data_IF_956476151786
#
_entry.id   IF_956476151786
#
_cell.length_a   1.000
_cell.length_b   1.000
_cell.length_c   1.000
_cell.angle_alpha   90.00
_cell.angle_beta   90.00
_cell.angle_gamma   90.00
#
_symmetry.space_group_name_H-M   'P 1'
#
loop_
_entity.id
_entity.type
_entity.pdbx_description
1 polymer ?
#
# COMPACT_ATOMS: atom_id res chain seq x y z
N UNK A 1 -7.04 0.98 25.24
CA UNK A 1 -5.95 0.09 24.34
C UNK A 1 -5.45 1.03 23.43
N UNK A 2 -5.84 2.57 23.12
CA UNK A 2 -5.07 3.28 22.48
C UNK A 2 -5.33 3.28 21.09
N UNK A 3 -6.44 2.70 21.07
CA UNK A 3 -7.31 2.51 19.33
C UNK A 3 -8.58 2.90 19.60
N UNK A 4 -9.16 3.52 20.45
CA UNK A 4 -10.44 3.83 20.64
C UNK A 4 -10.84 5.11 20.63
N UNK A 5 -11.10 6.28 19.39
CA UNK A 5 -11.16 7.73 19.36
C UNK A 5 -12.34 8.33 20.49
N UNK A 6 -13.61 6.93 20.76
CA UNK A 6 -14.09 7.69 21.77
C UNK A 6 -13.66 7.58 23.68
N UNK A 7 -12.63 7.00 23.87
CA UNK A 7 -12.16 6.46 24.77
C UNK A 7 -11.08 7.61 24.42
N UNK A 8 -10.51 8.33 23.80
CA UNK A 8 -9.60 9.48 23.98
C UNK A 8 -9.95 10.89 24.14
N UNK A 9 -11.62 11.13 23.54
CA UNK A 9 -11.87 12.37 23.29
C UNK A 9 -12.55 11.79 25.13
N UNK A 10 -13.15 11.13 25.94
CA UNK A 10 -13.90 10.95 27.20
C UNK A 10 -12.56 11.36 28.27
N UNK A 11 -11.69 10.74 27.81
CA UNK A 11 -10.56 11.02 28.38
C UNK A 11 -10.08 12.75 28.44
N UNK A 12 -10.22 13.17 27.67
CA UNK A 12 -9.92 14.55 27.19
C UNK A 12 -10.81 16.18 27.53
N UNK A 13 -12.53 15.42 27.59
CA UNK A 13 -13.72 16.18 27.65
C UNK A 13 -13.89 15.79 28.49
N UNK A 14 -14.44 14.05 29.50
CA UNK A 14 -15.45 14.00 30.05
C UNK A 14 -15.12 13.71 31.57
N UNK A 15 -16.08 13.57 32.35
CA UNK A 15 -16.38 13.40 33.92
C UNK A 15 -15.37 12.12 34.21
N UNK A 16 -15.03 10.99 33.57
CA UNK A 16 -14.31 9.91 34.17
C UNK A 16 -15.05 8.93 35.11
N UNK A 17 -16.42 9.46 35.28
CA UNK A 17 -17.06 8.96 35.91
C UNK A 17 -18.34 8.49 35.37
N UNK A 18 -19.08 7.27 35.74
CA UNK A 18 -20.17 6.49 34.62
C UNK A 18 -21.39 6.68 35.60
N UNK A 19 -22.28 6.76 34.88
CA UNK A 19 -23.79 7.13 35.62
C UNK A 19 -24.84 5.80 34.98
N UNK A 20 -23.75 4.66 34.45
CA UNK A 20 -24.74 3.10 34.04
C UNK A 20 -24.68 2.37 35.40
N UNK A 21 -25.93 1.60 35.53
CA UNK A 21 -25.92 0.51 36.40
C UNK A 21 -24.87 -0.96 35.13
N UNK A 22 -23.93 -1.38 35.75
CA UNK A 22 -23.37 -2.39 35.26
C UNK A 22 -24.40 -4.02 36.07
N UNK A 23 -25.17 -4.30 36.70
CA UNK A 23 -25.68 -5.28 36.78
C UNK A 23 -26.66 -5.83 35.74
N UNK A 24 -26.60 -4.89 34.78
CA UNK A 24 -27.78 -5.38 33.42
C UNK A 24 -26.81 -5.81 32.13
N UNK A 25 -25.40 -4.97 32.26
CA UNK A 25 -24.67 -5.20 31.59
C UNK A 25 -24.44 -6.90 30.57
N UNK A 26 -24.66 -7.17 29.28
CA UNK A 26 -24.74 -8.11 29.05
C UNK A 26 -23.07 -8.52 28.18
N UNK A 27 -22.54 -9.72 29.25
CA UNK A 27 -21.24 -10.02 28.77
C UNK A 27 -20.71 -10.75 27.36
N UNK A 28 -20.22 -9.80 26.36
CA UNK A 28 -20.14 -10.50 24.79
C UNK A 28 -18.47 -10.83 24.95
N UNK A 29 -18.00 -11.32 24.27
CA UNK A 29 -16.93 -11.90 24.07
C UNK A 29 -15.56 -10.75 23.43
N UNK A 30 -14.85 -11.15 24.17
CA UNK A 30 -13.77 -9.34 24.36
C UNK A 30 -12.44 -9.76 23.18
N UNK A 31 -12.52 -11.38 22.44
CA UNK A 31 -11.24 -10.91 21.45
C UNK A 31 -11.55 -12.04 20.85
N UNK A 32 -11.84 -12.01 19.88
CA UNK A 32 -12.52 -12.35 18.80
C UNK A 32 -11.91 -12.23 17.79
N UNK A 33 -10.93 -12.97 16.90
CA UNK A 33 -9.94 -12.77 15.81
C UNK A 33 -11.28 -13.13 14.08
N UNK A 34 -11.17 -11.73 14.08
CA UNK A 34 -11.67 -12.06 12.12
C UNK A 34 -11.14 -12.68 11.47
N UNK A 35 -9.93 -12.39 11.46
CA UNK A 35 -8.67 -12.96 10.81
C UNK A 35 -7.27 -12.74 11.87
N UNK A 36 -5.85 -12.92 10.95
CA UNK A 36 -4.72 -12.57 11.50
C UNK A 36 -3.93 -11.18 11.85
N UNK A 37 -4.68 -10.25 11.51
CA UNK A 37 -4.05 -9.15 12.13
C UNK A 37 -5.31 -8.06 12.88
N UNK A 38 -6.70 -8.47 12.88
CA UNK A 38 -7.79 -8.14 13.24
C UNK A 38 -8.44 -8.69 14.36
N UNK A 39 -8.52 -8.31 15.52
CA UNK A 39 -9.44 -8.57 16.56
C UNK A 39 -10.70 -7.65 16.94
N UNK A 40 -11.86 -8.34 17.29
CA UNK A 40 -13.01 -7.31 17.14
C UNK A 40 -13.04 -8.15 18.73
N UNK A 41 -13.91 -6.58 19.52
CA UNK A 41 -13.91 -6.38 21.16
C UNK A 41 -15.96 -6.36 20.78
N UNK A 42 -16.49 -7.61 21.40
CA UNK A 42 -18.31 -7.50 20.83
C UNK A 42 -18.41 -6.50 22.02
N UNK A 43 -18.09 -6.50 23.00
CA UNK A 43 -18.80 -5.49 24.30
C UNK A 43 -18.73 -4.29 23.39
N UNK A 44 -17.52 -3.62 23.47
CA UNK A 44 -17.15 -2.20 22.82
C UNK A 44 -18.21 -2.08 21.31
N UNK A 45 -18.76 -3.12 20.03
CA UNK A 45 -18.82 -2.90 19.53
C UNK A 45 -20.86 -2.64 19.87
N UNK A 46 -20.61 -1.04 18.92
CA UNK A 46 -21.65 -0.09 18.69
C UNK A 46 -22.60 -0.27 17.85
N UNK A 47 -22.08 -1.84 17.16
CA UNK A 47 -22.66 -1.77 16.13
C UNK A 47 -23.69 -1.18 14.70
N UNK A 48 -22.58 0.38 14.34
CA UNK A 48 -23.00 0.86 13.44
C UNK A 48 -22.47 1.04 11.89
N UNK A 49 -21.86 -0.47 11.65
CA UNK A 49 -22.07 -0.84 10.34
C UNK A 49 -20.87 -0.27 9.88
N UNK A 50 -19.92 0.99 10.02
CA UNK A 50 -18.78 1.46 9.57
C UNK A 50 -18.08 0.65 8.55
N UNK A 51 -17.57 -0.52 9.76
CA UNK A 51 -16.71 -1.87 9.31
C UNK A 51 -16.99 -2.60 7.64
N UNK A 52 -18.56 -2.47 7.93
CA UNK A 52 -19.05 -3.31 6.71
C UNK A 52 -19.11 -2.70 5.93
N UNK A 53 -19.84 -1.36 6.01
CA UNK A 53 -19.98 -0.74 4.84
C UNK A 53 -18.47 -0.61 3.93
N UNK A 54 -17.19 -0.26 5.01
CA UNK A 54 -15.95 0.30 4.42
C UNK A 54 -16.05 -0.95 3.10
N UNK A 55 -15.71 -2.07 3.72
CA UNK A 55 -15.60 -3.42 2.81
C UNK A 55 -16.24 -3.21 2.16
N UNK A 56 -17.30 -3.15 1.65
CA UNK A 56 -18.41 -3.46 0.81
C UNK A 56 -18.69 -2.34 -0.47
N UNK A 57 -18.81 -0.68 -0.01
CA UNK A 57 -18.95 0.57 -0.77
C UNK A 57 -17.30 1.03 -1.13
N UNK A 58 -16.64 1.00 -0.21
CA UNK A 58 -15.15 1.49 -0.79
C UNK A 58 -14.09 0.58 -1.65
N UNK A 59 -14.07 -0.55 -0.27
CA UNK A 59 -12.94 -1.72 -0.68
C UNK A 59 -13.22 -2.61 -1.97
N UNK A 60 -15.14 -3.26 -1.70
CA UNK A 60 -15.49 -3.79 -2.97
C UNK A 60 -14.91 -5.46 -2.82
N UNK A 61 -14.96 -5.14 -1.20
CA UNK A 61 -14.73 -6.94 -0.98
C UNK A 61 -15.99 -7.19 0.19
N UNK A 62 -16.66 -7.94 -0.14
CA UNK A 62 -17.83 -8.38 0.65
C UNK A 62 -17.28 -9.40 2.07
N UNK A 63 -16.39 -9.15 2.51
CA UNK A 63 -15.59 -9.77 3.41
C UNK A 63 -16.39 -9.69 5.13
N UNK A 64 -17.06 -8.81 5.41
CA UNK A 64 -17.44 -8.41 6.69
C UNK A 64 -18.80 -8.69 6.35
N UNK A 65 -19.72 -9.20 7.58
CA UNK A 65 -21.31 -9.19 7.49
C UNK A 65 -21.85 -8.63 8.80
N UNK A 66 -23.13 -8.96 8.97
CA UNK A 66 -24.00 -9.02 10.33
C UNK A 66 -24.27 -10.32 10.35
N UNK A 67 -23.94 -11.17 11.52
CA UNK A 67 -24.92 -12.44 11.97
C UNK A 67 -25.81 -11.86 12.91
N UNK A 68 -26.86 -12.70 12.76
CA UNK A 68 -28.13 -12.18 14.37
C UNK A 68 -28.99 -10.87 14.10
N UNK A 69 -29.37 -10.78 15.04
CA UNK A 69 -29.86 -9.21 14.98
C UNK A 69 -30.67 -8.86 16.82
N UNK A 70 -30.90 -7.33 16.54
CA UNK A 70 -31.30 -6.76 17.83
C UNK A 70 -29.82 -7.10 18.72
N UNK A 71 -30.13 -7.59 20.24
CA UNK A 71 -29.31 -7.20 21.20
C UNK A 71 -28.27 -8.57 21.09
N UNK A 72 -28.09 -9.22 19.98
CA UNK A 72 -27.53 -10.29 19.22
C UNK A 72 -26.68 -10.56 17.71
N UNK A 73 -26.81 -9.06 17.81
CA UNK A 73 -26.27 -8.87 16.40
C UNK A 73 -24.71 -8.64 16.28
N UNK A 74 -23.98 -9.28 15.56
CA UNK A 74 -22.28 -9.90 15.40
C UNK A 74 -21.69 -9.41 14.61
N UNK A 75 -20.80 -8.57 14.35
CA UNK A 75 -19.69 -8.35 13.12
C UNK A 75 -18.70 -9.97 12.67
N UNK A 76 -19.36 -10.45 11.92
CA UNK A 76 -18.74 -12.33 10.99
C UNK A 76 -17.95 -12.06 10.29
N UNK A 77 -17.01 -12.37 10.00
CA UNK A 77 -16.04 -12.83 8.50
C UNK A 77 -16.87 -13.50 7.82
N UNK A 78 -17.11 -13.15 6.35
CA UNK A 78 -17.63 -14.10 5.16
C UNK A 78 -16.65 -14.47 4.50
N UNK A 79 -15.50 -14.31 4.74
CA UNK A 79 -14.43 -15.02 3.41
C UNK A 79 -13.52 -16.19 5.10
N UNK A 80 -13.29 -17.70 3.54
CA UNK A 80 -12.16 -17.92 3.98
C UNK A 80 -11.14 -17.81 3.33
N UNK A 81 -9.43 -17.82 3.74
CA UNK A 81 -9.29 -17.43 5.36
C UNK A 81 -9.53 -16.20 5.47
N UNK A 82 -10.07 -15.97 7.18
CA UNK A 82 -10.74 -14.91 7.81
C UNK A 82 -10.57 -13.47 7.59
N UNK A 83 -11.08 -12.75 7.35
CA UNK A 83 -11.06 -11.43 6.85
C UNK A 83 -9.79 -10.95 5.88
N UNK A 84 -10.11 -11.85 4.97
CA UNK A 84 -9.15 -11.75 3.10
C UNK A 84 -9.59 -10.71 2.65
N UNK A 85 -8.94 -9.47 2.43
CA UNK A 85 -8.56 -8.40 1.99
C UNK A 85 -6.93 -7.67 2.75
N UNK A 86 -6.82 -6.87 1.47
CA UNK A 86 -5.52 -6.20 1.55
C UNK A 86 -5.97 -4.97 2.73
N UNK A 87 -6.93 -4.66 3.16
CA UNK A 87 -7.19 -3.46 3.75
C UNK A 87 -8.28 -3.34 4.91
N UNK A 88 -7.55 -4.70 5.76
CA UNK A 88 -8.32 -5.01 6.96
C UNK A 88 -8.39 -3.92 8.24
N UNK A 89 -7.23 -3.34 8.16
CA UNK A 89 -6.27 -2.56 9.17
C UNK A 89 -7.49 -1.42 9.23
N UNK A 90 -7.57 -0.71 7.84
CA UNK A 90 -8.59 0.88 8.22
C UNK A 90 -9.80 0.61 8.83
N UNK A 91 -10.29 -0.44 9.17
CA UNK A 91 -11.79 -0.88 9.78
C UNK A 91 -11.19 -0.39 11.40
N UNK A 92 -10.00 -0.35 11.96
CA UNK A 92 -9.65 -0.15 12.89
C UNK A 92 -9.58 1.32 13.08
N UNK A 93 -9.25 2.19 12.34
CA UNK A 93 -9.49 3.48 12.13
C UNK A 93 -10.50 3.76 12.02
N UNK A 94 -11.59 3.74 11.08
CA UNK A 94 -12.87 3.74 11.09
C UNK A 94 -13.53 3.62 12.29
N UNK A 95 -13.47 2.75 12.96
CA UNK A 95 -14.25 2.18 14.21
C UNK A 95 -14.36 3.20 15.17
N UNK A 96 -15.05 4.07 15.82
CA UNK A 96 -15.48 5.35 16.55
C UNK A 96 -14.95 4.78 18.01
N UNK A 97 -15.06 3.48 18.47
CA UNK A 97 -14.72 2.16 19.29
C UNK A 97 -13.50 1.51 19.33
N UNK A 98 -12.99 1.10 20.12
CA UNK A 98 -11.92 0.24 20.51
C UNK A 98 -12.56 -1.13 20.34
N UNK A 99 -13.67 -1.33 19.39
CA UNK A 99 -13.99 -2.87 19.13
C UNK A 99 -13.11 -3.24 18.19
N UNK A 100 -12.75 -2.96 16.97
CA UNK A 100 -11.87 -3.64 16.07
C UNK A 100 -10.25 -2.89 16.29
N UNK A 101 -9.60 -3.61 16.89
CA UNK A 101 -7.94 -3.55 16.90
C UNK A 101 -6.82 -4.63 16.18
N UNK A 102 -6.18 -3.83 16.24
CA UNK A 102 -4.55 -4.26 15.40
C UNK A 102 -3.94 -5.82 16.54
N UNK A 103 -3.43 -6.43 15.57
CA UNK A 103 -3.01 -7.51 16.67
C UNK A 103 -1.68 -7.11 17.46
N UNK A 104 -1.07 -6.42 16.86
CA UNK A 104 0.15 -5.95 17.13
C UNK A 104 0.68 -5.14 18.14
N UNK A 105 -0.72 -4.05 17.91
CA UNK A 105 -0.60 -2.56 18.59
C UNK A 105 -1.54 -2.80 20.11
N UNK A 106 -2.34 -3.32 20.03
CA UNK A 106 -3.52 -3.39 20.85
C UNK A 106 -2.86 -3.29 21.93
N UNK A 107 -3.30 -2.05 22.94
CA UNK A 107 -2.62 -2.08 24.53
C UNK A 107 -0.91 -1.66 24.35
N UNK A 108 -0.55 -1.69 22.89
CA UNK A 108 1.03 -1.24 22.89
C UNK A 108 1.38 -0.01 23.65
N UNK A 109 0.49 1.00 23.43
CA UNK A 109 1.24 2.36 23.76
C UNK A 109 -0.88 3.09 23.92
N UNK A 110 -0.64 4.03 24.70
CA UNK A 110 -1.41 5.55 24.49
C UNK A 110 -0.99 6.45 23.25
N UNK A 111 -2.06 7.26 23.27
CA UNK A 111 -1.89 8.03 22.34
C UNK A 111 -1.06 8.98 22.88
N UNK A 112 -1.12 9.84 23.62
CA UNK A 112 -0.41 10.85 24.28
C UNK A 112 1.50 10.06 24.68
N UNK A 113 1.56 8.94 24.22
CA UNK A 113 2.44 8.20 24.40
C UNK A 113 3.65 8.60 23.57
N UNK A 114 2.87 8.67 22.23
CA UNK A 114 3.22 8.40 21.07
C UNK A 114 3.68 9.98 20.49
N UNK A 115 4.69 9.76 19.32
CA UNK A 115 5.73 10.81 18.34
C UNK A 115 5.08 10.50 16.97
N UNK A 116 4.11 11.32 16.73
CA UNK A 116 3.95 11.28 15.01
C UNK A 116 4.99 11.80 14.12
N UNK A 117 5.28 10.72 13.09
CA UNK A 117 6.73 11.07 11.99
C UNK A 117 5.86 11.03 10.89
N UNK A 118 5.73 12.06 10.17
CA UNK A 118 5.93 11.72 8.40
C UNK A 118 6.47 11.02 8.01
N UNK A 119 5.74 10.10 6.92
CA UNK A 119 6.84 9.40 6.60
C UNK A 119 5.57 9.00 4.67
N UNK A 120 6.33 8.43 4.28
CA UNK A 120 5.52 8.02 3.19
C UNK A 120 5.87 6.15 2.95
N UNK A 121 4.95 5.39 2.71
CA UNK A 121 5.24 4.23 2.25
C UNK A 121 5.97 3.58 1.11
N UNK A 122 6.87 2.44 1.89
CA UNK A 122 8.09 2.35 0.79
C UNK A 122 7.36 1.02 0.28
N UNK A 123 6.48 0.67 0.80
CA UNK A 123 5.96 -0.85 -0.36
C UNK A 123 5.15 -0.69 -1.45
N UNK A 124 4.39 0.60 -2.05
CA UNK A 124 3.82 0.86 -2.82
C UNK A 124 4.24 2.14 -3.73
N UNK A 125 4.10 1.75 -4.99
CA UNK A 125 5.18 2.87 -5.71
C UNK A 125 3.72 4.25 -5.83
N UNK A 126 2.51 3.96 -5.24
CA UNK A 126 2.02 5.34 -5.13
C UNK A 126 2.45 6.60 -4.41
N UNK A 127 3.29 6.43 -3.73
CA UNK A 127 4.10 7.35 -2.58
C UNK A 127 3.02 7.72 -1.41
N UNK A 128 2.27 6.59 -1.55
CA UNK A 128 0.92 6.69 0.27
C UNK A 128 1.51 7.26 1.08
N UNK A 129 0.39 8.47 1.58
CA UNK A 129 0.98 8.98 2.57
C UNK A 129 0.80 8.20 4.00
N UNK A 130 1.80 8.27 4.85
CA UNK A 130 1.65 7.59 6.30
C UNK A 130 2.13 8.45 7.22
N UNK A 131 1.33 7.87 8.72
CA UNK A 131 2.60 8.55 10.06
C UNK A 131 2.91 7.10 10.68
N UNK A 132 4.21 7.46 11.06
CA UNK A 132 4.94 6.26 11.68
C UNK A 132 4.46 6.83 13.45
N UNK A 133 3.66 6.23 13.84
CA UNK A 133 3.54 6.53 15.71
C UNK A 133 4.77 5.39 16.44
N UNK A 134 5.86 6.31 16.93
CA UNK A 134 7.29 6.10 17.50
C UNK A 134 6.77 6.04 18.86
N UNK A 135 7.62 5.28 19.78
CA UNK A 135 8.09 5.59 21.26
C UNK A 135 9.25 5.07 21.80
N UNK A 136 10.16 6.14 22.66
CA UNK A 136 11.36 5.34 23.06
C UNK A 136 11.04 4.15 24.13
N UNK A 137 11.79 3.29 23.20
CA UNK A 137 11.50 1.73 23.91
C UNK A 137 13.11 1.27 24.81
N UNK A 138 12.66 0.78 25.70
CA UNK A 138 13.96 0.96 26.99
C UNK A 138 14.62 -0.63 26.32
N UNK A 139 13.54 -1.95 26.10
CA UNK A 139 14.14 -3.06 25.53
C UNK A 139 14.91 -2.76 24.36
N UNK A 140 14.68 -1.67 23.67
CA UNK A 140 15.96 -1.53 21.97
C UNK A 140 17.38 -0.48 23.01
N UNK A 141 17.25 -0.18 24.10
CA UNK A 141 18.46 0.80 24.45
C UNK A 141 18.26 2.55 24.04
N UNK A 142 16.52 3.02 24.32
CA UNK A 142 16.16 3.76 24.26
C UNK A 142 15.81 4.54 23.51
N UNK A 143 16.09 3.91 21.93
CA UNK A 143 15.83 4.04 20.81
C UNK A 143 14.01 4.72 20.54
N UNK A 144 14.07 5.58 19.59
CA UNK A 144 12.50 5.27 19.26
C UNK A 144 12.12 4.02 18.05
N UNK A 145 11.05 3.05 18.58
CA UNK A 145 10.83 2.45 17.40
C UNK A 145 9.37 2.79 16.67
N UNK A 146 9.04 2.65 15.82
CA UNK A 146 7.77 2.20 15.17
C UNK A 146 7.02 1.09 16.46
N UNK A 147 5.73 1.90 16.73
CA UNK A 147 4.38 1.03 17.12
C UNK A 147 3.43 0.66 16.53
N UNK A 148 3.31 1.97 15.65
CA UNK A 148 2.38 1.28 14.16
C UNK A 148 2.95 2.26 13.34
N UNK A 149 1.43 2.03 12.14
CA UNK A 149 1.79 2.61 10.95
C UNK A 149 0.41 3.36 10.88
N UNK A 150 0.20 4.84 10.46
CA UNK A 150 -1.35 5.17 10.55
C UNK A 150 -1.34 6.29 8.91
N UNK A 151 -2.70 6.19 8.82
CA UNK A 151 -2.68 6.80 7.25
C UNK A 151 -2.40 8.49 7.76
N UNK A 152 -1.95 9.15 6.66
CA UNK A 152 -2.05 10.51 6.46
C UNK A 152 -2.56 11.10 5.57
N UNK A 153 -3.35 11.65 5.60
CA UNK A 153 -4.31 12.67 4.48
C UNK A 153 -3.73 12.86 3.38
N UNK A 154 -4.20 12.48 2.10
CA UNK A 154 -3.66 13.09 1.13
C UNK A 154 -4.41 12.73 0.22
N UNK A 155 -5.53 13.73 -0.24
CA UNK A 155 -6.41 13.42 -1.01
C UNK A 155 -6.40 13.15 -2.81
N UNK A 156 -4.98 13.60 -3.10
CA UNK A 156 -4.82 13.43 -4.40
C UNK A 156 -3.95 11.99 -4.79
N UNK A 157 -3.08 11.61 -3.13
CA UNK A 157 -2.49 9.98 -3.98
C UNK A 157 -3.57 9.56 -2.71
N UNK A 158 -4.03 9.53 -1.66
CA UNK A 158 -4.33 7.80 -1.01
C UNK A 158 -5.85 8.56 -0.25
N UNK A 159 -6.08 9.65 -0.47
CA UNK A 159 -6.92 10.03 0.59
C UNK A 159 -6.79 9.52 2.29
N UNK A 160 -7.16 9.12 2.70
CA UNK A 160 -7.24 8.59 4.27
C UNK A 160 -6.94 7.26 4.13
N UNK A 161 -6.63 6.47 3.17
CA UNK A 161 -6.47 4.89 3.33
C UNK A 161 -4.98 4.49 2.76
N UNK A 162 -4.93 3.11 3.36
CA UNK A 162 -3.38 2.17 3.54
C UNK A 162 -3.62 1.20 3.05
N UNK A 163 -2.72 0.28 2.25
CA UNK A 163 -2.62 -1.11 2.64
C UNK A 163 -2.51 -1.66 3.98
N UNK A 164 -2.82 -2.60 3.94
CA UNK A 164 -2.08 -3.86 5.10
C UNK A 164 -0.82 -4.12 5.42
N UNK A 165 -0.39 -4.06 3.80
CA UNK A 165 1.26 -4.32 4.15
C UNK A 165 2.26 -2.91 4.38
N UNK A 166 1.71 -1.49 3.72
CA UNK A 166 2.38 -0.38 4.44
C UNK A 166 1.55 -0.42 5.63
N UNK A 167 0.96 -0.86 6.33
CA UNK A 167 0.61 -0.92 8.10
C UNK A 167 0.87 -1.92 8.67
N UNK A 168 1.09 -3.15 8.07
CA UNK A 168 2.26 -3.90 9.41
C UNK A 168 3.29 -4.40 8.87
N UNK A 169 4.03 -3.87 7.58
CA UNK A 169 5.26 -4.10 6.66
C UNK A 169 6.18 -3.50 7.54
N UNK A 170 6.23 -2.81 8.52
CA UNK A 170 7.29 -2.50 9.60
C UNK A 170 8.41 -3.01 10.48
N UNK A 171 7.92 -4.39 10.76
CA UNK A 171 8.33 -5.15 11.72
C UNK A 171 9.62 -5.34 11.75
N UNK A 172 10.25 -5.64 9.93
CA UNK A 172 11.43 -5.81 9.47
C UNK A 172 12.47 -4.67 10.46
N UNK A 173 12.01 -3.54 10.95
CA UNK A 173 12.58 -2.67 11.30
C UNK A 173 13.40 -3.09 13.21
N UNK A 174 12.72 -4.29 13.51
CA UNK A 174 13.04 -4.76 14.87
C UNK A 174 13.57 -5.67 14.86
N UNK A 175 14.04 -6.49 13.82
CA UNK A 175 14.17 -7.84 13.53
C UNK A 175 15.84 -8.01 13.86
N UNK A 176 15.98 -8.85 14.67
CA UNK A 176 17.39 -8.93 15.05
C UNK A 176 18.24 -9.70 14.40
N UNK A 177 18.19 -9.55 12.80
CA UNK A 177 18.82 -10.19 12.17
C UNK A 177 19.59 -9.10 11.20
N UNK A 178 18.59 -7.41 11.57
CA UNK A 178 19.37 -6.40 11.14
C UNK A 178 20.57 -5.82 11.43
N UNK A 179 21.58 -5.57 10.38
CA UNK A 179 23.19 -5.03 10.47
C UNK A 179 22.50 -4.01 11.93
N UNK A 180 23.16 -3.52 12.53
CA UNK A 180 23.25 -2.44 13.20
C UNK A 180 24.68 -1.92 13.65
N UNK A 181 25.27 -2.68 13.42
CA UNK A 181 27.16 -2.19 13.54
C UNK A 181 27.84 -1.97 12.11
N UNK A 182 29.03 -1.12 12.00
CA UNK A 182 30.14 -1.37 11.16
C UNK A 182 30.94 -2.23 11.56
N UNK A 183 30.90 -3.30 9.96
CA UNK A 183 32.06 -4.00 10.15
C UNK A 183 32.89 -3.82 8.74
N UNK A 184 34.30 -4.05 9.33
CA UNK A 184 35.85 -3.49 8.35
C UNK A 184 36.23 -5.10 8.53
N UNK A 185 36.34 -5.94 7.46
CA UNK A 185 37.15 -7.08 7.07
C UNK A 185 36.51 -8.36 8.44
N UNK A 186 35.19 -8.22 8.57
CA UNK A 186 35.36 -9.16 10.02
C UNK A 186 35.06 -8.35 11.04
N UNK A 187 35.48 -7.45 11.30
CA UNK A 187 35.84 -6.58 12.58
C UNK A 187 34.49 -5.64 12.97
N UNK A 188 33.99 -6.56 14.29
CA UNK A 188 32.40 -6.30 14.62
C UNK A 188 32.45 -4.86 15.14
N UNK A 189 33.87 -4.34 15.66
CA UNK A 189 33.64 -2.88 16.48
C UNK A 189 34.11 -1.94 15.67
N UNK A 190 33.99 -1.21 14.46
CA UNK A 190 34.38 -0.82 13.17
C UNK A 190 33.85 0.45 13.65
N UNK A 191 34.50 1.70 13.57
CA UNK A 191 33.81 3.12 13.65
C UNK A 191 33.06 3.56 12.09
N UNK A 192 32.39 4.67 11.71
CA UNK A 192 31.53 4.67 10.97
C UNK A 192 32.81 5.11 10.01
N UNK A 193 33.59 6.22 10.49
CA UNK A 193 34.83 6.54 10.09
C UNK A 193 35.46 5.64 9.37
N UNK A 194 35.94 4.87 10.08
CA UNK A 194 36.71 3.26 9.47
C UNK A 194 36.00 2.89 8.57
N UNK A 195 34.69 2.43 8.66
CA UNK A 195 33.92 2.04 7.88
C UNK A 195 33.81 3.07 6.50
N UNK A 196 33.40 4.66 6.44
CA UNK A 196 33.65 5.26 5.34
C UNK A 196 35.49 5.28 4.65
N UNK A 197 36.05 5.25 5.60
CA UNK A 197 37.39 5.31 4.80
C UNK A 197 37.87 3.85 3.92
N UNK A 198 37.42 2.51 4.36
CA UNK A 198 37.78 1.33 3.56
C UNK A 198 36.72 1.49 2.62
N UNK A 199 35.57 1.84 2.46
CA UNK A 199 34.40 2.15 1.53
C UNK A 199 35.48 3.12 0.13
N UNK A 200 35.64 4.29 0.76
CA UNK A 200 36.72 5.53 -0.16
C UNK A 200 37.87 4.96 -0.64
N UNK A 201 38.23 4.22 -0.03
CA UNK A 201 39.67 3.41 -0.42
C UNK A 201 39.78 2.25 -1.53
N UNK A 202 38.63 1.65 -1.50
CA UNK A 202 38.22 0.88 -2.80
C UNK A 202 37.54 1.21 -3.52
N UNK A 203 36.95 2.69 -3.58
CA UNK A 203 36.06 2.96 -4.77
C UNK A 203 37.47 4.26 -5.28
N UNK A 204 38.28 4.39 -4.74
CA UNK A 204 39.34 4.99 -4.97
C UNK A 204 40.36 4.14 -5.99
N UNK A 205 40.55 2.82 -5.59
CA UNK A 205 41.47 1.94 -6.17
C UNK A 205 40.87 1.13 -7.55
N UNK A 206 39.36 1.51 -7.36
CA UNK A 206 38.73 1.11 -8.50
C UNK A 206 38.38 1.81 -9.99
N UNK A 207 38.17 3.33 -9.49
CA UNK A 207 38.35 4.58 -10.42
C UNK A 207 36.81 4.16 -11.10
N UNK A 208 36.79 4.38 -12.51
CA UNK A 208 35.83 4.16 -12.99
C UNK A 208 35.38 2.50 -13.36
N UNK A 209 36.26 1.56 -13.13
CA UNK A 209 35.52 0.23 -13.30
C UNK A 209 34.39 -0.03 -11.54
N UNK A 210 33.71 0.70 -11.35
CA UNK A 210 32.65 0.97 -10.45
C UNK A 210 30.93 0.53 -11.04
N UNK A 211 30.62 -0.76 -10.67
CA UNK A 211 29.02 -0.76 -11.19
C UNK A 211 28.19 -0.28 -10.09
N UNK A 212 26.77 -0.07 -10.49
CA UNK A 212 26.22 0.47 -9.00
C UNK A 212 24.53 -0.05 -9.30
N UNK A 213 24.51 -0.96 -8.43
CA UNK A 213 22.45 -1.76 -8.42
C UNK A 213 21.92 -0.75 -7.21
N UNK A 214 21.36 0.42 -7.91
CA UNK A 214 20.29 0.82 -6.50
C UNK A 214 19.10 -0.02 -6.50
N UNK A 215 18.61 -0.06 -5.18
CA UNK A 215 16.92 -0.03 -4.81
C UNK A 215 16.42 0.99 -4.96
N UNK A 216 14.57 0.13 -5.38
CA UNK A 216 13.65 1.14 -5.46
C UNK A 216 13.45 2.05 -4.66
N UNK A 217 13.88 1.62 -3.09
CA UNK A 217 13.16 2.20 -2.13
C UNK A 217 14.57 4.03 -2.08
N UNK A 218 15.44 3.98 -2.95
CA UNK A 218 15.83 5.36 -2.37
C UNK A 218 15.06 6.77 -2.77
N UNK A 219 15.41 7.46 -1.84
CA UNK A 219 14.72 8.64 -2.18
C UNK A 219 15.44 9.41 -3.30
N UNK A 220 14.85 10.32 -4.28
CA UNK A 220 15.75 10.83 -5.60
C UNK A 220 16.76 11.69 -5.54
N UNK A 221 16.99 12.44 -4.30
CA UNK A 221 18.48 13.13 -3.61
C UNK A 221 19.41 11.99 -3.30
N UNK A 222 18.78 11.01 -2.90
CA UNK A 222 19.89 9.87 -2.87
C UNK A 222 20.48 9.20 -4.18
N UNK A 223 19.15 8.67 -5.18
CA UNK A 223 19.49 8.33 -6.68
C UNK A 223 20.73 9.73 -7.33
N UNK A 224 20.25 10.99 -6.85
CA UNK A 224 21.12 11.98 -7.67
C UNK A 224 22.64 12.30 -6.80
N UNK A 225 22.61 11.91 -5.94
CA UNK A 225 23.95 11.87 -4.75
C UNK A 225 24.83 10.78 -4.90
N UNK A 226 24.66 9.17 -5.67
CA UNK A 226 24.56 8.01 -6.12
C UNK A 226 25.17 8.38 -7.43
N UNK A 227 24.82 8.98 -8.09
CA UNK A 227 24.62 9.43 -9.72
C UNK A 227 25.87 10.32 -9.68
N UNK A 228 26.40 11.38 -8.94
CA UNK A 228 27.11 12.18 -8.89
C UNK A 228 28.49 11.51 -8.32
N UNK A 229 28.58 10.78 -7.04
CA UNK A 229 29.66 9.95 -7.10
C UNK A 229 30.14 9.10 -7.89
N UNK A 230 29.21 8.43 -8.62
CA UNK A 230 29.72 7.51 -9.85
C UNK A 230 30.63 8.39 -10.75
N UNK A 231 30.01 9.28 -11.45
CA UNK A 231 30.29 10.59 -12.14
C UNK A 231 31.88 11.05 -11.99
N UNK A 232 32.14 11.38 -10.50
CA UNK A 232 32.95 11.93 -9.90
C UNK A 232 34.13 10.78 -9.95
N UNK A 233 33.61 9.18 -9.69
CA UNK A 233 34.71 8.40 -9.79
C UNK A 233 34.88 8.22 -11.46
N UNK A 234 34.35 8.62 -12.40
CA UNK A 234 34.28 8.40 -13.93
C UNK A 234 33.73 6.73 -14.68
N UNK A 235 32.84 6.22 -13.33
CA UNK A 235 31.56 5.78 -14.23
C UNK A 235 30.20 6.01 -14.65
N UNK A 236 30.43 5.32 -15.56
CA UNK A 236 28.31 5.24 -15.80
C UNK A 236 27.83 4.26 -15.91
N UNK A 237 28.28 3.31 -15.28
CA UNK A 237 27.39 1.98 -14.74
C UNK A 237 26.68 2.27 -13.36
N UNK A 238 25.36 3.05 -13.54
CA UNK A 238 24.33 2.61 -12.42
C UNK A 238 23.29 2.19 -13.24
N UNK A 239 22.69 1.23 -12.30
CA UNK A 239 21.15 0.35 -12.77
C UNK A 239 20.60 0.27 -11.47
N UNK A 240 19.03 -0.15 -11.35
CA UNK A 240 17.95 -0.15 -10.69
C UNK A 240 17.47 -1.87 -10.74
N UNK A 241 17.57 -2.02 -9.74
CA UNK A 241 17.07 -3.75 -9.63
C UNK A 241 15.65 -4.06 -9.60
N UNK A 242 14.86 -3.92 -11.38
CA UNK A 242 13.52 -3.68 -11.74
C UNK A 242 13.91 -5.09 -12.24
N UNK A 243 13.64 -6.13 -12.05
CA UNK A 243 13.87 -7.39 -12.84
C UNK A 243 12.15 -7.77 -14.38
N UNK A 244 11.59 -7.11 -14.03
CA UNK A 244 10.09 -7.49 -14.34
C UNK A 244 10.19 -5.51 -15.21
N UNK A 245 10.39 -4.53 -14.99
CA UNK A 245 10.00 -3.25 -15.54
C UNK A 245 11.10 -2.33 -16.26
N UNK A 246 10.63 -1.86 -17.32
CA UNK A 246 11.22 -1.18 -18.35
C UNK A 246 10.65 0.02 -18.73
N UNK A 247 10.99 1.38 -19.68
CA UNK A 247 10.51 1.63 -20.73
C UNK A 247 10.22 3.02 -19.58
N UNK A 248 11.05 3.03 -19.26
CA UNK A 248 11.18 4.42 -18.31
C UNK A 248 11.23 5.74 -19.46
N UNK A 249 12.52 5.77 -20.53
CA UNK A 249 12.37 6.54 -21.08
C UNK A 249 10.97 6.41 -22.09
N UNK A 250 10.17 5.73 -22.33
CA UNK A 250 8.47 6.16 -22.91
C UNK A 250 8.25 7.02 -22.39
N UNK A 251 8.03 6.31 -20.82
CA UNK A 251 7.46 7.34 -19.67
C UNK A 251 7.66 8.58 -20.10
N UNK A 252 8.80 9.43 -19.75
CA UNK A 252 9.35 10.62 -20.30
C UNK A 252 8.64 11.25 -21.20
N UNK A 253 8.68 10.49 -22.50
CA UNK A 253 8.00 11.12 -23.56
C UNK A 253 6.76 11.12 -24.26
N UNK A 254 5.91 10.21 -23.12
CA UNK A 254 4.45 10.02 -23.60
C UNK A 254 3.83 11.22 -22.50
N UNK A 255 4.65 11.43 -21.43
CA UNK A 255 4.19 11.63 -20.05
C UNK A 255 3.46 10.94 -19.17
N UNK A 256 3.10 11.31 -17.48
CA UNK A 256 2.84 10.12 -16.77
C UNK A 256 1.30 11.14 -16.24
N UNK A 257 0.30 10.81 -17.21
CA UNK A 257 -1.14 11.71 -16.77
C UNK A 257 -0.48 12.93 -16.42
N UNK A 258 0.34 14.31 -16.94
CA UNK A 258 0.28 15.21 -16.51
C UNK A 258 -1.13 16.06 -16.67
N UNK A 259 -1.67 16.66 -15.55
CA UNK A 259 -2.70 17.07 -14.93
C UNK A 259 -4.00 16.65 -15.08
N UNK A 260 -3.72 14.80 -14.66
CA UNK A 260 -4.87 13.74 -14.51
C UNK A 260 -4.58 13.41 -12.73
N UNK A 261 -5.44 13.33 -12.28
CA UNK A 261 -5.42 12.66 -10.86
C UNK A 261 -6.05 11.45 -10.97
N UNK A 262 -5.93 10.26 -10.68
CA UNK A 262 -7.01 9.47 -10.68
C UNK A 262 -8.37 9.49 -9.42
N UNK A 263 -7.81 10.79 -8.95
CA UNK A 263 -9.68 10.99 -7.87
C UNK A 263 -10.41 12.05 -8.91
N UNK A 264 -10.01 12.43 -9.75
CA UNK A 264 -10.82 13.62 -10.78
C UNK A 264 -11.70 12.48 -11.96
N UNK A 265 -10.83 11.22 -12.55
CA UNK A 265 -11.59 10.06 -13.09
C UNK A 265 -13.40 9.86 -12.89
N UNK A 266 -13.90 9.82 -13.76
CA UNK A 266 -15.57 9.83 -14.12
C UNK A 266 -16.10 9.44 -15.08
N UNK A 267 -17.55 9.85 -14.81
CA UNK A 267 -17.91 9.63 -16.34
C UNK A 267 -17.64 10.34 -17.53
N UNK A 268 -17.13 9.81 -18.80
CA UNK A 268 -16.58 9.88 -19.76
C UNK A 268 -15.33 9.53 -19.80
N UNK A 269 -14.94 9.19 -18.84
CA UNK A 269 -13.54 8.66 -18.90
C UNK A 269 -13.25 7.03 -19.20
N UNK A 270 -12.40 6.82 -19.55
CA UNK A 270 -11.48 5.38 -19.54
C UNK A 270 -10.31 4.81 -18.67
N UNK A 271 -10.38 3.52 -18.46
CA UNK A 271 -9.63 2.99 -17.77
C UNK A 271 -9.14 1.48 -18.40
N UNK A 272 -7.54 1.55 -19.13
CA UNK A 272 -7.47 0.56 -19.68
C UNK A 272 -6.11 -0.33 -18.93
N UNK A 273 -6.19 -1.37 -17.82
CA UNK A 273 -5.71 -2.06 -17.10
C UNK A 273 -4.96 -3.23 -17.65
N UNK A 274 -3.46 -3.41 -18.05
CA UNK A 274 -3.21 -4.64 -18.81
C UNK A 274 -1.74 -5.08 -18.15
N UNK A 275 -1.77 -6.52 -18.55
CA UNK A 275 -0.74 -7.09 -17.51
C UNK A 275 -0.33 -6.60 -16.22
N UNK A 276 -1.11 -6.20 -15.62
CA UNK A 276 -1.31 -6.22 -13.50
C UNK A 276 -1.94 -6.34 -12.82
N UNK A 277 -1.57 -6.89 -11.67
CA UNK A 277 -2.45 -6.62 -10.61
C UNK A 277 -2.64 -6.05 -9.50
N UNK A 278 -3.22 -4.79 -10.04
CA UNK A 278 -3.07 -3.57 -8.92
C UNK A 278 -3.18 -3.59 -7.44
N UNK A 279 -3.75 -4.97 -6.94
CA UNK A 279 -4.02 -5.56 -5.51
C UNK A 279 -2.40 -6.10 -5.01
N UNK A 280 -1.63 -6.36 -6.19
CA UNK A 280 -0.46 -6.67 -5.65
C UNK A 280 0.69 -5.80 -5.61
N UNK A 281 0.41 -5.10 -6.74
CA UNK A 281 1.60 -4.28 -6.92
C UNK A 281 1.36 -2.80 -6.16
N UNK A 282 0.24 -1.80 -6.71
CA UNK A 282 0.02 -0.74 -5.96
C UNK A 282 -1.97 -1.21 -5.33
N UNK A 283 -1.99 -1.19 -4.12
CA UNK A 283 -3.33 -1.94 -3.77
C UNK A 283 -4.21 -0.22 -3.67
N UNK A 284 -3.26 0.62 -3.22
CA UNK A 284 -4.11 1.94 -3.68
C UNK A 284 -4.53 2.54 -4.75
N UNK A 285 -4.13 2.20 -5.96
CA UNK A 285 -4.64 2.42 -7.23
C UNK A 285 -5.62 1.54 -7.31
N UNK A 286 -5.90 0.53 -6.57
CA UNK A 286 -7.30 -0.38 -6.73
C UNK A 286 -8.29 0.49 -6.11
N UNK A 287 -8.12 0.88 -4.79
CA UNK A 287 -9.21 1.61 -4.65
C UNK A 287 -9.83 2.91 -5.14
N UNK A 288 -9.05 3.83 -5.82
CA UNK A 288 -8.69 4.78 -6.73
C UNK A 288 -9.34 4.42 -8.15
N UNK A 289 -8.77 3.50 -8.64
CA UNK A 289 -9.67 2.91 -9.98
C UNK A 289 -11.16 2.06 -9.53
N UNK A 290 -11.57 1.57 -9.11
CA UNK A 290 -12.67 1.08 -8.12
C UNK A 290 -13.54 2.64 -8.18
N UNK A 291 -13.33 3.65 -7.24
CA UNK A 291 -14.06 4.70 -6.97
C UNK A 291 -14.34 5.48 -8.08
N UNK A 292 -13.55 5.62 -9.31
CA UNK A 292 -13.38 6.29 -10.69
C UNK A 292 -14.63 5.26 -11.64
N UNK A 293 -14.38 3.92 -11.34
CA UNK A 293 -15.82 3.18 -11.94
C UNK A 293 -16.88 3.57 -11.33
N UNK A 294 -16.98 3.29 -10.31
CA UNK A 294 -18.58 3.99 -9.19
C UNK A 294 -18.77 5.03 -9.84
N UNK A 295 -17.91 5.81 -10.25
CA UNK A 295 -18.04 7.22 -10.83
C UNK A 295 -18.66 7.29 -12.42
N UNK A 296 -18.36 6.88 -12.87
CA UNK A 296 -19.18 6.03 -14.57
C UNK A 296 -17.95 6.20 -15.36
N UNK A 297 -16.56 6.12 -15.23
CA UNK A 297 -15.35 5.66 -16.48
C UNK A 297 -15.93 3.98 -16.68
N UNK A 298 -15.23 3.84 -18.01
CA UNK A 298 -15.14 3.10 -18.39
C UNK A 298 -14.08 2.29 -18.06
N UNK A 299 -14.13 0.86 -17.06
CA UNK A 299 -13.26 -0.11 -16.50
C UNK A 299 -12.68 -1.10 -17.53
N UNK A 300 -11.80 -1.44 -18.70
CA UNK A 300 -10.98 -2.78 -19.33
C UNK A 300 -10.27 -3.36 -18.23
N UNK A 301 -10.15 -4.42 -18.45
CA UNK A 301 -9.06 -5.21 -17.54
C UNK A 301 -8.54 -6.03 -18.45
N UNK A 302 -7.83 -6.24 -19.14
CA UNK A 302 -6.62 -7.87 -19.60
C UNK A 302 -5.53 -8.13 -19.05
N UNK A 303 -5.95 -9.21 -18.81
CA UNK A 303 -5.19 -9.74 -18.40
C UNK A 303 -5.16 -11.72 -18.62
N UNK A 304 -4.14 -12.49 -18.24
CA UNK A 304 -4.06 -13.83 -18.67
C UNK A 304 -4.69 -14.57 -17.67
N UNK A 305 -5.26 -14.02 -16.43
CA UNK A 305 -5.89 -14.25 -14.91
C UNK A 305 -6.57 -14.02 -14.87
N UNK A 306 -7.58 -14.12 -13.68
CA UNK A 306 -8.77 -13.11 -12.96
C UNK A 306 -8.11 -12.47 -12.51
N UNK A 307 -8.10 -11.42 -12.22
CA UNK A 307 -7.63 -10.19 -11.00
C UNK A 307 -8.60 -9.56 -10.08
N UNK A 308 -8.77 -8.93 -9.12
CA UNK A 308 -9.79 -8.29 -8.08
C UNK A 308 -10.31 -7.27 -9.21
N UNK A 309 -9.72 -6.67 -9.93
CA UNK A 309 -10.37 -5.49 -10.56
C UNK A 309 -11.22 -6.23 -11.80
N UNK A 310 -11.06 -7.13 -11.74
CA UNK A 310 -12.35 -8.05 -13.08
C UNK A 310 -13.65 -7.75 -12.27
N UNK A 311 -14.22 -8.11 -10.82
CA UNK A 311 -15.37 -7.77 -10.56
C UNK A 311 -15.74 -6.38 -10.71
N UNK A 312 -14.88 -5.58 -11.00
CA UNK A 312 -15.36 -3.86 -11.17
C UNK A 312 -15.66 -3.52 -12.64
N UNK A 313 -14.66 -4.60 -13.53
CA UNK A 313 -14.49 -4.33 -15.18
C UNK A 313 -16.07 -3.96 -15.72
N UNK A 314 -16.35 -3.36 -16.47
CA UNK A 314 -17.24 -3.25 -17.54
C UNK A 314 -16.82 -4.47 -18.92
N UNK A 315 -15.51 -4.45 -18.97
CA UNK A 315 -15.13 -5.50 -20.06
C UNK A 315 -13.95 -5.87 -19.71
N UNK A 316 -13.99 -7.55 -19.93
CA UNK A 316 -12.36 -7.80 -20.00
C UNK A 316 -12.03 -8.55 -21.16
N UNK A 317 -10.75 -8.78 -21.27
CA UNK A 317 -9.54 -9.12 -22.30
C UNK A 317 -9.16 -10.44 -22.08
N UNK A 318 -9.04 -11.38 -22.00
CA UNK A 318 -7.97 -12.40 -22.20
C UNK A 318 -7.13 -13.14 -23.31
N UNK A 319 -6.12 -13.34 -23.26
CA UNK A 319 -5.14 -13.81 -23.44
C UNK A 319 -4.43 -14.30 -22.63
N UNK A 320 -3.11 -15.50 -23.59
CA UNK A 320 -2.44 -16.05 -23.09
C UNK A 320 -1.02 -15.49 -22.42
N UNK A 321 -0.91 -16.05 -21.44
CA UNK A 321 0.29 -15.39 -20.70
C UNK A 321 2.02 -14.94 -21.70
N UNK A 322 2.29 -13.92 -21.07
CA UNK A 322 3.40 -13.59 -22.22
C UNK A 322 2.97 -13.41 -23.46
N UNK A 323 1.61 -12.74 -23.55
CA UNK A 323 0.90 -12.55 -25.12
C UNK A 323 0.27 -11.03 -24.66
N UNK A 324 0.66 -10.34 -23.76
CA UNK A 324 -0.29 -9.05 -23.57
C UNK A 324 0.83 -7.79 -24.38
N UNK A 325 1.92 -7.89 -24.76
CA UNK A 325 1.94 -6.72 -26.40
C UNK A 325 1.03 -7.35 -27.28
N UNK A 326 0.82 -8.26 -28.05
CA UNK A 326 0.50 -8.77 -29.10
C UNK A 326 -1.64 -8.18 -28.96
N UNK A 327 -1.93 -8.68 -27.38
CA UNK A 327 -3.09 -8.50 -26.96
C UNK A 327 -3.59 -6.99 -27.49
N UNK A 328 -2.40 -6.04 -27.01
CA UNK A 328 -2.67 -4.74 -26.87
C UNK A 328 -2.66 -4.22 -28.47
N UNK A 329 -1.64 -4.62 -28.88
CA UNK A 329 -1.30 -4.39 -30.81
C UNK A 329 -2.49 -4.62 -31.34
N UNK A 330 -3.38 -5.94 -31.19
CA UNK A 330 -4.49 -6.22 -31.92
C UNK A 330 -5.96 -5.80 -31.20
N UNK A 331 -5.80 -4.56 -30.50
CA UNK A 331 -7.01 -4.45 -30.03
C UNK A 331 -7.91 -3.99 -30.71
N UNK A 332 -7.70 -3.17 -30.86
CA UNK A 332 -8.86 -2.82 -32.41
C UNK A 332 -9.39 -3.49 -33.60
N UNK A 333 -8.73 -5.08 -33.97
CA UNK A 333 -9.27 -5.82 -34.41
C UNK A 333 -9.58 -6.87 -33.81
N UNK A 334 -9.12 -6.82 -32.61
CA UNK A 334 -9.93 -8.19 -32.06
C UNK A 334 -11.20 -7.74 -31.21
N UNK A 335 -10.89 -6.52 -30.69
CA UNK A 335 -12.20 -6.25 -30.01
C UNK A 335 -12.57 -4.64 -30.00
N UNK A 336 -12.91 -4.41 -31.21
CA UNK A 336 -13.45 -3.30 -31.79
C UNK A 336 -14.22 -2.25 -31.17
N UNK A 337 -15.24 -2.76 -30.54
CA UNK A 337 -15.87 -2.37 -29.66
C UNK A 337 -15.62 -1.72 -28.50
N UNK A 338 -14.56 -2.33 -27.94
CA UNK A 338 -13.52 -2.16 -26.51
C UNK A 338 -12.45 -0.80 -26.90
N UNK A 339 -12.03 -0.87 -28.14
CA UNK A 339 -11.05 -0.07 -28.74
C UNK A 339 -11.93 1.32 -29.02
N UNK A 340 -12.69 1.08 -29.44
CA UNK A 340 -13.82 2.61 -29.78
C UNK A 340 -14.42 3.27 -28.59
N UNK A 341 -15.20 2.72 -28.12
CA UNK A 341 -15.30 3.04 -26.47
C UNK A 341 -13.70 3.87 -26.06
N UNK A 342 -12.73 3.05 -25.83
CA UNK A 342 -11.23 3.39 -25.24
C UNK A 342 -10.92 4.75 -25.92
N UNK A 343 -11.01 5.06 -27.47
CA UNK A 343 -10.88 6.12 -28.01
C UNK A 343 -11.73 7.50 -27.82
N UNK A 344 -13.28 6.96 -27.66
CA UNK A 344 -14.49 7.83 -27.61
C UNK A 344 -14.13 8.91 -26.38
N UNK A 345 -13.41 8.65 -25.32
CA UNK A 345 -13.45 8.74 -23.80
C UNK A 345 -12.23 10.38 -23.82
N UNK A 346 -13.23 10.95 -22.59
CA UNK A 346 -12.36 12.30 -22.36
C UNK A 346 -10.82 12.43 -22.17
N UNK A 347 -10.81 11.43 -21.25
CA UNK A 347 -9.46 10.65 -21.03
C UNK A 347 -9.32 8.96 -20.25
N UNK A 348 -8.33 8.84 -21.44
CA UNK A 348 -7.85 7.74 -21.02
C UNK A 348 -6.55 7.61 -20.73
N UNK A 349 -6.48 6.29 -19.34
CA UNK A 349 -5.54 6.04 -18.57
C UNK A 349 -5.23 4.75 -19.00
N UNK A 350 -3.77 4.36 -19.28
CA UNK A 350 -3.45 2.89 -19.68
C UNK A 350 -2.38 2.46 -18.24
N UNK A 351 -3.07 2.09 -17.59
CA UNK A 351 -1.98 1.21 -16.75
C UNK A 351 -1.69 -0.01 -17.14
N UNK A 352 0.03 -0.62 -17.21
CA UNK A 352 0.42 -1.35 -18.42
C UNK A 352 1.49 -1.64 -17.10
N UNK A 353 1.05 -3.18 -16.66
CA UNK A 353 2.32 -3.81 -15.90
C UNK A 353 3.40 -4.83 -16.38
N UNK A 354 3.42 -5.45 -15.84
CA UNK A 354 4.64 -6.46 -16.52
C UNK A 354 4.70 -8.07 -16.18
N UNK A 355 3.08 -8.01 -15.80
CA UNK A 355 2.66 -9.54 -15.16
C UNK A 355 3.15 -11.05 -16.48
N UNK A 356 3.84 -11.71 -16.67
CA UNK A 356 3.97 -12.51 -17.42
C UNK A 356 4.90 -12.25 -18.43
N UNK A 357 5.59 -11.13 -18.53
CA UNK A 357 6.69 -11.23 -19.36
C UNK A 357 7.86 -10.68 -19.04
N UNK A 358 9.10 -11.05 -20.00
CA UNK A 358 10.33 -10.19 -19.72
C UNK A 358 10.47 -9.06 -19.89
N UNK A 359 11.73 -8.61 -20.08
CA UNK A 359 11.82 -6.70 -20.05
C UNK A 359 11.83 -6.45 -21.40
N UNK A 360 11.89 -7.17 -22.35
CA UNK A 360 11.84 -6.37 -23.85
C UNK A 360 10.48 -6.85 -23.63
N UNK A 361 9.76 -7.79 -23.66
CA UNK A 361 8.29 -7.73 -23.68
C UNK A 361 7.49 -6.91 -23.00
N UNK A 362 7.67 -6.23 -21.41
CA UNK A 362 7.38 -5.39 -20.93
C UNK A 362 7.59 -4.19 -21.59
N UNK A 363 8.87 -3.85 -22.30
CA UNK A 363 8.96 -2.78 -22.97
C UNK A 363 8.35 -2.71 -24.33
N UNK A 364 7.95 -3.76 -25.23
CA UNK A 364 7.20 -3.61 -26.15
C UNK A 364 5.46 -3.40 -26.16
N UNK A 365 5.34 -3.76 -24.93
CA UNK A 365 4.12 -3.48 -24.02
C UNK A 365 4.28 -1.75 -24.08
N UNK A 366 5.26 -1.55 -23.89
CA UNK A 366 4.57 0.19 -23.13
C UNK A 366 4.89 0.95 -24.71
N UNK A 367 5.50 0.51 -25.82
CA UNK A 367 5.35 0.89 -26.99
C UNK A 367 4.29 0.78 -27.59
N UNK A 368 3.50 -0.54 -27.25
CA UNK A 368 2.30 -0.25 -27.98
C UNK A 368 1.38 0.33 -27.41
N UNK A 369 1.13 1.17 -25.92
CA UNK A 369 0.27 1.54 -24.62
C UNK A 369 0.27 2.83 -25.21
N UNK A 370 1.81 3.47 -25.42
CA UNK A 370 1.90 4.89 -26.10
C UNK A 370 1.31 5.15 -26.92
#
# INVERSE_FOLDING_TARGET
GGECPLQNLTMAHGSGNTRMDFEDKQHLNKHVPLGDLIYLDEERCIQCARCVRFQEEIVGDDVLGFHERGRRLQIVTNSDPGFDTYFSGNTTDICPVGALTTADFRFGARPWELTEVPSIDPWDAAGTNISLSTRLDRDFGGKAMIKRVMPRQNEAVNEIWISDKARFGHHFTRSADRLQRVSVRGAVESTWADGLKAVADILKSAGGDVATIAGTGLSNEDFYTLHQLLKGLGSTRLGTWTPTHTGADILAQVGVGVGTNLGDLGKGDAILIIASDLEEEVPIWRLRLKRATDRGAYLVVANARKTRMDDFAHDTIRYETGNATQAMANLSKDHADIAKKLADATNLIVVAGAEGLSLDGHRALMQASA
#
